data_IF_403647880860
#
_entry.id   IF_403647880860
#
_cell.length_a   1.000
_cell.length_b   1.000
_cell.length_c   1.000
_cell.angle_alpha   90.00
_cell.angle_beta   90.00
_cell.angle_gamma   90.00
#
_symmetry.space_group_name_H-M   'P 1'
#
loop_
_entity.id
_entity.type
_entity.pdbx_description
1 polymer ?
#
# COMPACT_ATOMS: atom_id res chain seq x y z
N UNK A 1 2.36 16.19 23.13
CA UNK A 1 2.74 15.31 23.56
C UNK A 1 2.83 13.71 23.84
N UNK A 2 3.53 13.08 23.49
CA UNK A 2 2.88 11.59 23.73
C UNK A 2 1.67 10.61 23.80
N UNK A 3 1.53 10.45 21.74
CA UNK A 3 0.93 9.49 21.65
C UNK A 3 1.10 7.85 21.55
N UNK A 4 2.18 7.79 22.25
CA UNK A 4 2.88 6.53 21.68
C UNK A 4 3.59 5.79 22.84
N UNK A 5 3.09 6.63 24.40
CA UNK A 5 3.63 6.58 25.85
C UNK A 5 2.95 5.95 26.76
N UNK A 6 1.16 5.56 26.53
CA UNK A 6 -0.07 5.85 27.43
C UNK A 6 -0.50 4.87 27.05
N UNK A 7 -0.59 3.80 25.88
CA UNK A 7 -1.29 2.82 25.92
C UNK A 7 -0.89 1.19 26.49
N UNK A 8 -1.12 0.42 27.45
CA UNK A 8 -1.10 -0.70 27.86
C UNK A 8 -0.27 -1.87 26.65
N UNK A 9 1.03 -2.51 27.17
CA UNK A 9 1.17 -3.12 26.14
C UNK A 9 0.53 -3.79 25.20
N UNK A 10 -0.60 -4.92 26.01
CA UNK A 10 -1.46 -5.80 25.68
C UNK A 10 -2.43 -4.99 24.27
N UNK A 11 -2.80 -3.90 24.61
CA UNK A 11 -3.36 -3.23 23.97
C UNK A 11 -2.70 -3.10 21.98
N UNK A 12 -1.26 -2.98 21.87
CA UNK A 12 -1.02 -3.20 20.97
C UNK A 12 -0.50 -4.74 20.17
N UNK A 13 -0.49 -5.31 21.00
CA UNK A 13 -1.08 -6.76 20.96
C UNK A 13 -2.17 -7.11 20.89
N UNK A 14 -3.47 -6.45 20.77
CA UNK A 14 -4.87 -6.19 20.33
C UNK A 14 -5.30 -5.53 19.01
N UNK A 15 -4.14 -4.84 18.51
CA UNK A 15 -4.26 -4.27 17.51
C UNK A 15 -3.38 -5.07 16.67
N UNK A 16 -2.39 -5.44 16.82
CA UNK A 16 -1.54 -6.74 16.31
C UNK A 16 -2.48 -7.31 15.22
N UNK A 17 -3.24 -7.91 16.71
CA UNK A 17 -4.22 -9.46 16.39
C UNK A 17 -5.23 -9.38 15.19
N UNK A 18 -6.07 -8.04 15.16
CA UNK A 18 -6.61 -7.10 14.72
C UNK A 18 -5.97 -6.73 12.99
N UNK A 19 -5.10 -6.07 13.26
CA UNK A 19 -4.68 -6.08 11.79
C UNK A 19 -4.30 -7.50 11.25
N UNK A 20 -3.91 -8.30 11.79
CA UNK A 20 -3.43 -9.91 11.14
C UNK A 20 -4.75 -10.31 10.75
N UNK A 21 -5.61 -10.41 11.69
CA UNK A 21 -6.97 -11.17 10.75
C UNK A 21 -7.81 -10.78 9.72
N UNK A 22 -8.02 -8.77 10.20
CA UNK A 22 -8.08 -8.16 8.94
C UNK A 22 -7.29 -8.72 7.40
N UNK A 23 -5.68 -8.46 7.88
CA UNK A 23 -5.17 -8.41 6.78
C UNK A 23 -5.17 -9.79 5.60
N UNK A 24 -5.32 -11.17 6.76
CA UNK A 24 -5.52 -11.79 6.43
C UNK A 24 -7.12 -12.23 5.53
N UNK A 25 -7.57 -11.83 5.96
CA UNK A 25 -9.57 -12.02 5.41
C UNK A 25 -9.75 -11.28 4.48
N UNK A 26 -9.01 -10.18 4.07
CA UNK A 26 -8.84 -9.26 2.95
C UNK A 26 -8.01 -9.72 1.76
N UNK A 27 -7.14 -10.14 2.26
CA UNK A 27 -6.37 -10.97 1.27
C UNK A 27 -6.76 -12.21 0.73
N UNK A 28 -7.24 -13.34 1.79
CA UNK A 28 -8.23 -14.12 1.01
C UNK A 28 -9.41 -13.66 0.17
N UNK A 29 -10.11 -12.37 0.23
CA UNK A 29 -11.55 -12.50 -0.24
C UNK A 29 -11.07 -11.62 -1.96
N UNK A 30 -10.18 -10.83 -1.47
CA UNK A 30 -9.93 -9.60 -2.47
C UNK A 30 -8.30 -8.95 -2.87
N UNK A 31 -7.29 -9.96 -2.22
CA UNK A 31 -5.79 -9.46 -2.37
C UNK A 31 -5.48 -9.91 -3.86
N UNK A 32 -5.76 -10.41 -4.86
CA UNK A 32 -5.37 -10.46 -6.06
C UNK A 32 -5.70 -9.76 -6.87
N UNK A 33 -7.38 -9.21 -6.30
CA UNK A 33 -7.56 -7.94 -7.12
C UNK A 33 -7.47 -6.46 -6.69
N UNK A 34 -6.47 -6.69 -5.79
CA UNK A 34 -6.06 -5.72 -5.52
C UNK A 34 -4.63 -5.68 -6.11
N UNK A 35 -3.91 -6.68 -5.80
CA UNK A 35 -2.01 -6.83 -6.32
C UNK A 35 -2.56 -6.68 -7.78
N UNK A 36 -3.25 -6.87 -8.80
CA UNK A 36 -3.47 -6.87 -10.09
C UNK A 36 -3.83 -5.13 -9.79
N UNK A 37 -4.58 -4.46 -9.45
CA UNK A 37 -4.60 -3.21 -9.59
C UNK A 37 -3.09 -2.43 -9.67
N UNK A 38 -2.46 -2.90 -8.48
CA UNK A 38 -1.37 -2.00 -7.87
C UNK A 38 -0.03 -2.51 -8.78
N UNK A 39 -0.32 -3.48 -9.55
CA UNK A 39 0.66 -3.75 -10.39
C UNK A 39 0.55 -3.11 -11.89
N UNK A 40 -0.62 -2.96 -12.01
CA UNK A 40 -1.13 -1.89 -13.07
C UNK A 40 -0.85 -0.66 -13.40
N UNK A 41 -1.22 -0.12 -11.80
CA UNK A 41 -0.49 1.62 -11.67
C UNK A 41 1.11 1.21 -11.29
N UNK A 42 1.17 0.50 -10.98
CA UNK A 42 2.80 0.18 -11.34
C UNK A 42 2.88 0.88 -12.67
N UNK A 43 2.59 -0.22 -13.65
CA UNK A 43 3.36 -0.46 -15.04
C UNK A 43 2.59 1.16 -15.35
N UNK A 44 1.68 1.99 -15.61
CA UNK A 44 1.40 2.81 -16.04
C UNK A 44 2.10 4.04 -15.37
N UNK A 45 2.69 4.40 -14.14
CA UNK A 45 3.34 5.09 -13.72
C UNK A 45 4.95 5.32 -14.73
N UNK A 46 5.38 4.23 -14.35
CA UNK A 46 6.46 3.88 -15.12
C UNK A 46 5.92 4.53 -16.56
N UNK A 47 5.55 3.72 -17.67
CA UNK A 47 5.53 4.25 -18.93
C UNK A 47 4.68 5.47 -18.93
N UNK A 48 4.18 6.10 -18.51
CA UNK A 48 3.69 7.55 -18.19
C UNK A 48 4.98 8.38 -17.94
N UNK A 49 6.32 7.76 -17.57
CA UNK A 49 7.54 8.43 -17.18
C UNK A 49 6.91 9.28 -15.43
N UNK A 50 6.30 9.01 -14.85
CA UNK A 50 6.27 9.82 -13.90
C UNK A 50 6.87 8.89 -12.69
N UNK A 51 7.43 7.73 -12.52
CA UNK A 51 8.26 7.07 -11.81
C UNK A 51 9.37 6.42 -12.17
N UNK A 52 10.63 6.61 -11.24
CA UNK A 52 11.50 5.55 -12.24
C UNK A 52 10.86 4.17 -11.65
N UNK A 53 11.33 2.90 -12.25
CA UNK A 53 11.16 1.73 -11.96
C UNK A 53 11.36 1.04 -10.72
N UNK A 54 12.79 1.50 -10.17
CA UNK A 54 13.18 1.61 -8.77
C UNK A 54 12.18 1.90 -7.73
N UNK A 55 11.93 2.84 -8.04
CA UNK A 55 10.88 3.88 -6.76
C UNK A 55 9.23 3.34 -7.15
N UNK A 56 9.18 2.60 -7.99
CA UNK A 56 7.81 1.92 -7.81
C UNK A 56 8.07 0.84 -7.39
N UNK A 57 8.94 -0.17 -7.70
CA UNK A 57 8.89 -1.03 -7.24
C UNK A 57 9.10 -1.06 -5.57
N UNK A 58 9.91 -0.30 -4.97
CA UNK A 58 9.65 -0.18 -3.49
C UNK A 58 8.43 0.31 -3.04
N UNK A 59 7.48 0.77 -3.64
CA UNK A 59 6.30 1.06 -3.20
C UNK A 59 5.69 -0.02 -3.61
N UNK A 60 5.38 -1.00 -4.49
CA UNK A 60 4.25 -2.24 -4.48
C UNK A 60 4.72 -2.97 -4.17
N UNK A 61 5.83 -3.43 -3.62
CA UNK A 61 6.28 -4.76 -3.38
C UNK A 61 5.98 -5.10 -1.95
N UNK A 62 6.00 -3.82 -0.82
CA UNK A 62 5.61 -4.23 0.52
C UNK A 62 3.85 -4.23 0.11
N UNK A 63 2.89 -3.39 -0.41
CA UNK A 63 1.57 -3.79 -0.50
C UNK A 63 1.26 -5.11 -0.96
N UNK A 64 2.13 -5.50 -2.08
CA UNK A 64 1.87 -6.35 -2.30
C UNK A 64 1.58 -7.89 -1.30
N UNK A 65 2.90 -7.96 -0.83
CA UNK A 65 3.31 -8.39 0.37
C UNK A 65 2.39 -8.31 1.19
N UNK A 66 1.63 -7.48 1.93
CA UNK A 66 0.47 -7.84 2.93
C UNK A 66 -1.04 -8.29 2.16
N UNK A 67 -1.02 -8.03 0.97
CA UNK A 67 -2.43 -8.41 0.89
C UNK A 67 -2.62 -9.67 0.05
N UNK A 68 -1.32 -10.47 0.19
CA UNK A 68 -1.08 -11.87 -1.16
C UNK A 68 -2.21 -12.97 -0.16
N UNK A 69 -2.72 -12.59 1.00
CA UNK A 69 -3.82 -13.37 1.64
C UNK A 69 -2.26 -14.61 2.46
N UNK A 70 -1.91 -14.69 2.30
CA UNK A 70 -0.70 -15.71 2.88
C UNK A 70 -0.83 -14.97 4.94
N UNK A 71 -0.57 -16.56 5.47
CA UNK A 71 -0.84 -16.68 7.34
C UNK A 71 0.50 -15.80 7.61
N UNK A 72 1.54 -16.00 6.86
CA UNK A 72 2.30 -15.99 7.33
C UNK A 72 3.22 -14.31 7.20
N UNK A 73 2.90 -13.92 5.84
CA UNK A 73 2.77 -12.13 5.52
C UNK A 73 1.89 -11.16 6.45
N UNK A 74 0.38 -11.94 6.35
CA UNK A 74 -0.58 -11.24 7.55
C UNK A 74 0.41 -11.27 8.68
N UNK A 75 0.49 -12.26 9.66
CA UNK A 75 1.38 -11.81 11.19
C UNK A 75 2.23 -11.17 10.67
N UNK A 76 3.13 -10.89 9.90
CA UNK A 76 4.51 -10.00 9.95
C UNK A 76 3.51 -8.59 9.61
N UNK A 77 2.46 -8.31 8.73
CA UNK A 77 1.57 -7.12 8.80
C UNK A 77 0.80 -6.54 10.12
N UNK A 78 0.39 -7.72 10.85
CA UNK A 78 -0.13 -7.66 12.17
C UNK A 78 0.88 -6.95 13.14
N UNK A 79 2.15 -8.10 13.24
CA UNK A 79 3.34 -7.32 14.31
C UNK A 79 3.60 -5.93 14.14
N UNK A 80 3.89 -6.21 12.69
CA UNK A 80 4.84 -4.04 12.21
C UNK A 80 3.52 -3.38 11.82
N UNK A 81 2.37 -3.37 12.26
CA UNK A 81 0.81 -2.58 11.94
C UNK A 81 1.57 -0.87 11.83
N UNK A 82 2.08 -0.51 12.45
CA UNK A 82 2.45 0.97 12.41
C UNK A 82 3.02 1.23 11.32
N UNK A 83 4.19 -0.39 10.61
CA UNK A 83 4.59 -0.01 8.99
C UNK A 83 3.16 0.17 8.24
N UNK A 84 2.14 -0.83 8.08
CA UNK A 84 1.07 -0.93 7.21
C UNK A 84 0.33 0.45 7.21
N UNK A 85 0.35 1.43 8.20
CA UNK A 85 -0.46 2.42 7.45
C UNK A 85 0.71 3.38 6.61
N UNK A 86 2.10 2.98 7.28
CA UNK A 86 3.09 3.48 5.90
C UNK A 86 2.78 3.28 4.94
N UNK A 87 2.73 1.63 4.25
CA UNK A 87 2.04 1.02 3.55
C UNK A 87 0.57 1.79 2.65
N UNK A 88 -0.01 1.97 3.53
CA UNK A 88 -1.31 2.89 2.93
C UNK A 88 -1.04 4.09 2.35
N UNK A 89 -0.63 4.72 3.15
CA UNK A 89 -0.19 5.68 2.32
C UNK A 89 0.71 5.89 0.82
N UNK A 90 1.89 4.89 0.84
CA UNK A 90 2.61 4.98 -0.18
C UNK A 90 1.53 4.05 -1.06
N UNK A 91 0.51 3.57 -1.30
CA UNK A 91 -0.68 2.99 -1.97
C UNK A 91 -1.39 4.68 -2.28
N UNK A 92 -1.45 5.50 -1.59
CA UNK A 92 -2.12 6.79 -2.36
C UNK A 92 -1.68 7.36 -3.27
N UNK A 93 0.20 7.51 -2.46
CA UNK A 93 1.12 8.19 -3.37
C UNK A 93 1.12 7.30 -4.78
N UNK A 94 1.27 6.02 -5.09
CA UNK A 94 1.29 5.24 -6.53
C UNK A 94 0.06 5.60 -7.02
N UNK A 95 -1.23 5.83 -6.46
CA UNK A 95 -2.39 6.11 -7.88
C UNK A 95 -2.24 7.95 -8.16
N UNK A 96 -1.67 9.09 -7.29
CA UNK A 96 -1.63 10.00 -7.53
C UNK A 96 -0.18 10.03 -9.06
N UNK A 97 0.86 9.11 -8.79
CA UNK A 97 1.91 8.90 -10.37
C UNK A 97 0.85 8.24 -11.04
N UNK A 98 0.02 7.56 -11.22
CA UNK A 98 -0.42 6.71 -12.25
C UNK A 98 -1.21 7.17 -12.47
N UNK A 99 -2.58 8.13 -11.90
CA UNK A 99 -3.68 8.59 -12.71
C UNK A 99 -3.65 10.20 -12.75
N UNK A 100 -3.09 10.66 -11.68
CA UNK A 100 -3.60 11.82 -11.72
C UNK A 100 -2.30 12.91 -12.58
N UNK A 101 -1.20 12.95 -12.06
CA UNK A 101 0.02 13.30 -12.79
C UNK A 101 0.12 13.18 -14.18
N UNK A 102 -0.45 11.71 -14.77
CA UNK A 102 -0.41 11.86 -16.62
C UNK A 102 -1.68 12.69 -16.59
N UNK A 103 -2.77 12.36 -16.06
CA UNK A 103 -4.23 12.97 -16.54
C UNK A 103 -3.58 15.06 -16.43
N UNK A 104 -2.57 15.55 -15.89
CA UNK A 104 -2.59 16.24 -15.87
C UNK A 104 -1.40 16.91 -16.96
N UNK A 105 -0.43 15.84 -17.12
CA UNK A 105 0.24 16.27 -18.23
C UNK A 105 -0.31 16.33 -19.96
N UNK A 106 -1.11 15.39 -19.92
CA UNK A 106 -2.26 15.14 -20.75
C UNK A 106 -2.84 16.73 -20.92
N UNK A 107 -3.63 16.56 -20.04
CA UNK A 107 -4.40 17.91 -19.99
C UNK A 107 -3.61 19.55 -20.64
N UNK A 108 -2.14 19.36 -19.93
CA UNK A 108 -1.65 20.43 -20.34
C UNK A 108 -1.02 20.77 -22.01
N UNK A 109 -1.08 19.15 -22.32
CA UNK A 109 -0.82 18.95 -23.89
C UNK A 109 -2.13 19.18 -24.93
N UNK A 110 -3.02 19.32 -24.83
CA UNK A 110 -4.53 19.77 -25.19
C UNK A 110 -4.75 21.36 -25.33
N UNK A 111 -3.89 21.86 -24.74
CA UNK A 111 -4.23 23.57 -24.49
C UNK A 111 -2.99 23.77 -24.86
N UNK A 112 -2.34 23.18 -25.25
CA UNK A 112 -1.35 24.52 -26.82
C UNK A 112 -1.70 23.76 -28.15
#
# INVERSE_FOLDING_TARGET
>A
MMVFGTMKWYVYLLIAVGVFAFFLLFGILAGDGVINLVSDMRTQAVSAGTLPVVVADVIVEPIIFALQGEIVNSAIVGLLWPLAVIWLLLLAILLIFAYVLPGLGIARGAFN
#
